data_IF_862434517560
#
_entry.id   IF_862434517560
#
_cell.length_a   1.000
_cell.length_b   1.000
_cell.length_c   1.000
_cell.angle_alpha   90.00
_cell.angle_beta   90.00
_cell.angle_gamma   90.00
#
_symmetry.space_group_name_H-M   'P 1'
#
loop_
_entity.id
_entity.type
_entity.pdbx_description
1 polymer ?
#
# COMPACT_ATOMS: atom_id res chain seq x y z
N UNK A 1 27.22 -11.67 3.60
CA UNK A 1 25.46 -12.11 3.71
C UNK A 1 24.88 -11.26 4.75
N UNK A 2 25.22 -11.24 6.14
CA UNK A 2 24.59 -10.81 7.37
C UNK A 2 24.56 -9.24 6.88
N UNK A 3 24.99 -8.90 6.55
CA UNK A 3 24.66 -7.11 5.98
C UNK A 3 23.57 -6.77 5.10
N UNK A 4 23.18 -7.70 4.33
CA UNK A 4 22.31 -7.61 3.46
C UNK A 4 21.04 -7.94 4.26
N UNK A 5 21.05 -8.98 4.79
CA UNK A 5 20.01 -9.35 5.80
C UNK A 5 19.82 -8.01 7.00
N UNK A 6 20.58 -6.98 6.99
CA UNK A 6 20.35 -6.40 8.30
C UNK A 6 19.33 -5.34 7.48
N UNK A 7 19.96 -4.78 6.08
CA UNK A 7 19.31 -3.85 5.21
C UNK A 7 17.49 -3.46 6.02
N UNK A 8 17.22 -2.11 6.16
CA UNK A 8 16.41 -1.61 7.05
C UNK A 8 14.42 -2.46 6.44
N UNK A 9 15.12 -2.40 4.56
CA UNK A 9 13.83 -2.75 3.84
C UNK A 9 13.48 -4.15 3.77
N UNK A 10 15.00 -4.78 4.15
CA UNK A 10 14.58 -7.07 4.32
C UNK A 10 14.20 -7.01 5.94
N UNK A 11 14.84 -6.58 6.63
CA UNK A 11 14.35 -6.56 8.40
C UNK A 11 12.82 -6.17 8.31
N UNK A 12 12.17 -5.19 7.55
CA UNK A 12 11.16 -4.84 7.67
C UNK A 12 9.93 -5.70 7.11
N UNK A 13 10.37 -6.38 5.74
CA UNK A 13 9.29 -7.34 4.86
C UNK A 13 9.62 -8.67 5.08
N UNK A 14 10.75 -8.92 6.43
CA UNK A 14 10.30 -10.33 6.95
C UNK A 14 9.30 -10.70 8.02
N UNK A 15 8.72 -12.03 7.25
CA UNK A 15 7.72 -12.19 8.71
C UNK A 15 7.87 -12.44 9.81
N UNK A 16 8.53 -12.67 10.38
CA UNK A 16 9.81 -12.35 11.77
C UNK A 16 10.87 -12.08 11.37
N UNK A 17 11.09 -10.88 12.00
CA UNK A 17 12.86 -9.89 11.81
C UNK A 17 13.70 -10.81 12.98
N UNK A 18 13.49 -11.71 13.47
CA UNK A 18 14.53 -11.73 14.36
C UNK A 18 14.92 -13.18 13.82
N UNK A 19 14.44 -14.39 13.13
CA UNK A 19 14.25 -15.28 11.98
C UNK A 19 15.11 -14.94 11.09
N UNK A 20 16.25 -15.83 10.86
CA UNK A 20 17.20 -15.58 9.58
C UNK A 20 16.27 -16.41 8.01
N UNK A 21 15.75 -17.25 8.13
CA UNK A 21 15.19 -17.77 7.27
C UNK A 21 14.00 -17.22 6.91
N UNK A 22 13.07 -16.53 7.88
CA UNK A 22 12.10 -15.21 7.40
C UNK A 22 13.12 -14.00 6.44
N UNK A 23 14.59 -13.24 6.76
CA UNK A 23 14.90 -12.60 6.30
C UNK A 23 15.67 -12.67 5.15
N UNK A 24 15.86 -13.87 5.07
CA UNK A 24 16.22 -14.61 3.53
C UNK A 24 15.49 -14.50 2.88
N UNK A 25 14.04 -14.75 3.14
CA UNK A 25 12.61 -15.25 2.24
C UNK A 25 12.64 -13.56 1.96
N UNK A 26 12.39 -12.77 2.60
CA UNK A 26 12.07 -11.30 2.05
C UNK A 26 13.31 -10.90 1.23
N UNK A 27 14.45 -10.85 1.38
CA UNK A 27 15.59 -10.32 0.44
C UNK A 27 15.36 -11.27 -1.38
N UNK A 28 14.74 -12.69 -0.65
CA UNK A 28 14.89 -13.40 -1.78
C UNK A 28 13.29 -12.34 -3.19
N UNK A 29 12.64 -12.35 -2.22
CA UNK A 29 11.15 -11.76 -3.06
C UNK A 29 11.58 -10.61 -3.04
N UNK A 30 12.38 -9.45 -2.80
CA UNK A 30 12.84 -8.23 -3.05
C UNK A 30 13.46 -8.06 -4.67
N UNK A 31 14.80 -9.20 -4.39
CA UNK A 31 15.32 -9.28 -5.30
C UNK A 31 14.84 -9.74 -6.77
N UNK A 32 13.52 -10.52 -6.64
CA UNK A 32 12.70 -10.92 -7.81
C UNK A 32 11.89 -9.55 -8.09
N UNK A 33 11.32 -8.87 -7.71
CA UNK A 33 11.12 -7.64 -7.76
C UNK A 33 11.44 -6.63 -8.20
N UNK A 34 12.74 -6.28 -7.85
CA UNK A 34 13.62 -5.51 -8.66
C UNK A 34 14.27 -6.14 -9.97
N UNK A 35 14.65 -7.30 -10.19
CA UNK A 35 14.93 -7.81 -10.99
C UNK A 35 13.78 -8.02 -12.36
N UNK A 36 12.52 -7.76 -11.99
CA UNK A 36 11.57 -7.84 -13.20
C UNK A 36 11.15 -6.31 -13.57
N UNK A 37 11.29 -5.25 -12.86
CA UNK A 37 11.16 -3.80 -12.78
C UNK A 37 12.76 -3.10 -13.39
N UNK A 38 13.90 -4.41 -13.76
CA UNK A 38 15.01 -4.32 -14.54
C UNK A 38 14.86 -3.12 -15.42
N UNK A 39 15.43 -1.79 -15.32
CA UNK A 39 15.38 -0.63 -16.44
C UNK A 39 15.75 -0.34 -17.51
N UNK A 40 17.30 -1.88 -17.39
CA UNK A 40 17.94 -1.43 -18.61
C UNK A 40 17.44 -2.75 -19.25
N UNK A 41 16.24 -2.21 -20.51
CA UNK A 41 15.67 -3.39 -20.93
C UNK A 41 16.41 -3.93 -22.02
N UNK A 42 17.59 -3.80 -22.22
CA UNK A 42 18.69 -4.75 -23.45
C UNK A 42 19.03 -5.86 -22.40
N UNK A 43 19.31 -5.14 -21.07
CA UNK A 43 19.86 -6.21 -20.08
C UNK A 43 19.03 -7.23 -19.33
N UNK A 44 18.02 -6.76 -19.29
CA UNK A 44 17.11 -7.10 -17.93
C UNK A 44 16.86 -8.78 -18.09
N UNK A 45 17.06 -9.64 -19.16
CA UNK A 45 17.23 -10.75 -19.64
C UNK A 45 18.09 -11.90 -18.79
N UNK A 46 19.18 -10.85 -19.13
CA UNK A 46 20.64 -11.59 -18.85
C UNK A 46 20.59 -11.64 -16.90
N UNK A 47 20.65 -10.27 -16.45
CA UNK A 47 20.14 -10.22 -15.42
C UNK A 47 19.66 -10.84 -14.33
N UNK A 48 17.97 -11.30 -14.90
CA UNK A 48 17.14 -12.48 -14.48
C UNK A 48 17.94 -13.95 -14.71
N UNK A 49 18.52 -14.11 -15.86
CA UNK A 49 19.43 -15.46 -15.91
C UNK A 49 20.39 -15.43 -14.82
N UNK A 50 21.30 -14.83 -14.66
CA UNK A 50 22.03 -14.94 -14.06
C UNK A 50 21.96 -14.92 -12.22
N UNK A 51 20.74 -14.48 -11.80
CA UNK A 51 20.28 -14.77 -10.57
C UNK A 51 18.65 -15.95 -10.24
N UNK A 52 19.24 -16.77 -11.49
CA UNK A 52 18.68 -17.88 -11.57
C UNK A 52 16.88 -17.43 -12.11
N UNK A 53 16.72 -16.81 -12.47
CA UNK A 53 15.12 -16.20 -13.29
C UNK A 53 15.04 -16.63 -14.65
N UNK A 54 13.93 -16.86 -14.92
CA UNK A 54 13.40 -16.83 -16.64
C UNK A 54 14.55 -15.87 -17.34
N UNK A 55 15.18 -16.42 -18.06
CA UNK A 55 15.10 -17.32 -18.65
C UNK A 55 16.28 -19.00 -18.31
N UNK A 56 16.31 -18.79 -17.09
CA UNK A 56 17.42 -19.79 -16.53
C UNK A 56 15.94 -20.42 -16.20
N UNK A 57 16.63 -22.14 -16.14
CA UNK A 57 15.97 -22.88 -15.68
C UNK A 57 16.20 -23.16 -13.96
N UNK A 58 15.19 -24.17 -13.51
CA UNK A 58 15.84 -24.14 -11.65
C UNK A 58 16.58 -25.10 -11.98
N UNK A 59 17.74 -24.93 -10.75
CA UNK A 59 18.90 -25.83 -10.23
C UNK A 59 20.02 -25.61 -11.37
N UNK A 60 20.13 -24.93 -12.12
CA UNK A 60 21.39 -24.33 -12.48
C UNK A 60 22.41 -23.67 -11.72
N UNK A 61 23.84 -24.40 -12.03
CA UNK A 61 24.66 -23.40 -10.83
C UNK A 61 25.07 -22.26 -11.95
N UNK A 62 26.00 -21.62 -11.12
CA UNK A 62 26.31 -20.58 -10.81
C UNK A 62 27.50 -20.25 -12.90
N UNK A 63 28.03 -20.70 -12.74
CA UNK A 63 28.52 -21.49 -14.27
C UNK A 63 27.78 -20.99 -15.54
N UNK A 64 26.52 -21.93 -15.37
CA UNK A 64 25.47 -22.07 -16.40
C UNK A 64 25.03 -21.11 -16.69
N UNK A 65 24.42 -20.50 -15.03
CA UNK A 65 23.80 -19.07 -15.36
C UNK A 65 24.33 -17.95 -15.92
N UNK A 66 25.69 -18.06 -15.70
CA UNK A 66 26.95 -16.82 -16.64
C UNK A 66 26.98 -17.33 -17.68
N UNK A 67 26.89 -18.74 -18.52
CA UNK A 67 27.26 -18.77 -19.70
C UNK A 67 25.51 -18.15 -20.29
N UNK A 68 24.72 -18.67 -19.70
CA UNK A 68 23.21 -18.26 -20.40
C UNK A 68 23.08 -16.93 -20.49
N UNK A 69 23.84 -16.36 -19.66
CA UNK A 69 23.05 -14.76 -19.38
C UNK A 69 24.27 -13.89 -20.27
N UNK A 70 25.63 -14.54 -20.37
CA UNK A 70 26.37 -13.76 -21.45
C UNK A 70 25.88 -14.15 -22.73
N UNK A 71 25.15 -15.36 -23.36
CA UNK A 71 24.50 -15.60 -24.45
C UNK A 71 23.57 -14.56 -24.47
N UNK A 72 22.70 -14.57 -23.65
CA UNK A 72 21.30 -13.83 -23.55
C UNK A 72 21.79 -11.74 -23.97
N UNK A 73 22.63 -11.62 -23.70
CA UNK A 73 23.60 -10.27 -23.62
C UNK A 73 23.90 -9.68 -24.54
N UNK A 74 24.16 -11.07 -25.34
CA UNK A 74 24.58 -11.48 -26.52
C UNK A 74 26.39 -11.09 -26.80
N UNK A 75 26.72 -11.11 -25.71
CA UNK A 75 28.80 -11.38 -25.36
C UNK A 75 28.74 -12.94 -25.25
N UNK A 76 30.42 -12.64 -25.52
CA UNK A 76 31.18 -13.79 -24.54
C UNK A 76 31.30 -14.05 -23.13
N UNK A 77 31.55 -14.96 -23.17
CA UNK A 77 31.26 -15.40 -21.45
C UNK A 77 32.20 -14.79 -20.99
N UNK A 78 33.89 -14.59 -20.96
CA UNK A 78 34.78 -13.90 -20.62
C UNK A 78 34.72 -12.33 -20.44
N UNK A 79 33.86 -12.39 -21.05
CA UNK A 79 33.52 -10.34 -21.35
C UNK A 79 32.58 -9.78 -20.84
N UNK A 80 31.58 -11.19 -20.84
CA UNK A 80 30.28 -11.04 -19.76
C UNK A 80 30.81 -11.23 -18.50
N UNK A 81 31.66 -12.06 -17.72
CA UNK A 81 32.58 -12.18 -16.62
C UNK A 81 33.24 -10.76 -15.65
N UNK A 82 33.73 -10.26 -17.01
CA UNK A 82 34.60 -9.33 -16.98
C UNK A 82 34.41 -7.63 -16.87
N UNK A 83 33.19 -7.42 -18.17
CA UNK A 83 32.79 -6.08 -17.61
C UNK A 83 31.57 -5.92 -17.42
N UNK A 84 30.25 -6.85 -17.88
CA UNK A 84 28.61 -6.80 -17.98
C UNK A 84 28.33 -7.05 -16.36
N UNK A 85 28.78 -8.58 -15.71
CA UNK A 85 27.88 -8.74 -14.54
C UNK A 85 28.46 -8.16 -13.90
N UNK A 86 29.74 -7.14 -13.13
CA UNK A 86 29.79 -6.73 -12.04
C UNK A 86 29.18 -5.06 -11.99
N UNK A 87 28.56 -4.65 -13.71
CA UNK A 87 27.99 -3.79 -13.70
C UNK A 87 26.70 -3.56 -13.39
N UNK A 88 26.05 -5.04 -13.67
CA UNK A 88 24.81 -5.38 -13.71
C UNK A 88 24.03 -5.58 -11.99
N UNK A 89 25.66 -6.64 -11.50
CA UNK A 89 25.60 -6.39 -9.73
C UNK A 89 25.50 -4.97 -9.19
N UNK A 90 26.36 -4.20 -9.42
CA UNK A 90 26.18 -3.02 -9.17
C UNK A 90 24.97 -2.03 -9.15
N UNK A 91 24.54 -2.41 -10.43
CA UNK A 91 23.40 -1.36 -10.78
C UNK A 91 22.04 -2.24 -9.67
N UNK A 92 22.13 -3.52 -9.33
CA UNK A 92 21.23 -4.33 -8.61
C UNK A 92 21.29 -3.71 -6.88
N UNK A 93 22.64 -3.89 -6.69
CA UNK A 93 22.79 -3.19 -5.73
C UNK A 93 22.48 -2.04 -4.92
N UNK A 94 22.87 -1.32 -5.86
CA UNK A 94 21.95 0.22 -6.02
C UNK A 94 20.62 0.84 -6.14
N UNK A 95 20.15 -0.36 -6.46
CA UNK A 95 18.89 -0.22 -6.40
C UNK A 95 17.97 -1.04 -5.37
N UNK A 96 18.61 -2.02 -4.43
CA UNK A 96 18.27 -2.76 -3.48
C UNK A 96 18.82 -1.80 -2.20
N UNK A 97 19.74 -1.01 -2.33
CA UNK A 97 20.06 0.35 -1.45
C UNK A 97 19.21 1.13 -1.36
N UNK A 98 18.69 1.89 -2.75
CA UNK A 98 17.66 2.90 -2.63
C UNK A 98 16.46 2.03 -2.33
N UNK A 99 15.96 0.97 -2.62
CA UNK A 99 14.66 0.42 -2.02
C UNK A 99 14.55 0.54 -0.48
N UNK A 100 16.06 0.09 0.07
CA UNK A 100 16.27 0.18 1.50
C UNK A 100 16.17 1.37 2.21
N UNK A 101 16.66 2.54 1.34
CA UNK A 101 16.10 3.58 1.90
C UNK A 101 15.08 4.11 1.80
N UNK A 102 14.52 4.02 0.74
CA UNK A 102 13.23 4.37 0.47
C UNK A 102 12.18 3.46 1.90
N UNK A 103 12.50 2.57 1.96
CA UNK A 103 11.90 1.67 3.07
C UNK A 103 12.03 2.34 4.77
N UNK A 104 11.08 3.52 4.57
CA UNK A 104 10.51 4.18 5.89
C UNK A 104 9.75 3.28 6.97
N UNK A 105 9.95 2.29 8.04
CA UNK A 105 8.78 1.90 9.04
C UNK A 105 7.57 2.25 9.29
N UNK A 106 6.74 3.60 8.42
CA UNK A 106 5.98 3.55 8.54
C UNK A 106 5.44 2.55 6.99
N UNK A 107 4.50 1.12 7.68
CA UNK A 107 4.12 -0.01 7.21
C UNK A 107 3.09 0.72 5.85
N UNK A 108 2.80 1.80 5.93
CA UNK A 108 1.48 2.29 4.85
C UNK A 108 1.78 3.42 4.60
N UNK A 109 2.61 3.84 3.67
CA UNK A 109 2.69 5.11 3.16
C UNK A 109 2.11 5.02 1.67
N UNK A 110 1.49 5.49 1.03
CA UNK A 110 0.61 5.44 0.03
C UNK A 110 1.58 5.30 -1.27
N UNK A 111 1.64 4.37 -2.02
CA UNK A 111 2.69 4.90 -3.34
C UNK A 111 2.38 6.03 -4.20
N UNK A 112 4.11 6.39 -3.97
CA UNK A 112 4.10 7.61 -4.90
C UNK A 112 3.81 7.40 -6.22
N UNK A 113 2.84 8.01 -6.89
CA UNK A 113 2.09 7.84 -8.18
C UNK A 113 3.42 9.56 -8.80
N UNK A 114 4.16 8.77 -9.67
CA UNK A 114 4.82 9.66 -10.72
C UNK A 114 3.50 9.89 -12.10
N UNK A 115 4.06 10.85 -12.73
CA UNK A 115 3.42 11.19 -14.25
C UNK A 115 3.51 10.50 -15.31
N UNK A 116 2.49 9.79 -15.34
CA UNK A 116 2.69 8.66 -16.66
C UNK A 116 2.78 9.47 -18.38
N UNK A 117 3.57 9.43 -18.94
CA UNK A 117 3.66 9.79 -19.76
C UNK A 117 3.28 9.45 -21.44
N UNK A 118 2.99 7.25 -21.06
CA UNK A 118 3.02 6.36 -21.64
C UNK A 118 2.27 5.88 -21.25
N UNK A 119 1.01 5.36 -21.93
CA UNK A 119 0.42 3.41 -21.32
C UNK A 119 1.19 2.89 -21.02
N UNK A 120 1.42 2.12 -19.95
CA UNK A 120 2.15 1.09 -19.66
C UNK A 120 1.12 -0.45 -20.01
N UNK A 121 1.79 -1.40 -20.95
CA UNK A 121 1.39 -2.69 -21.10
C UNK A 121 2.03 -3.52 -20.36
N UNK A 122 1.03 -4.32 -20.20
CA UNK A 122 1.06 -5.44 -19.21
C UNK A 122 1.13 -6.95 -20.02
N UNK A 123 2.55 -7.33 -19.64
CA UNK A 123 2.87 -8.06 -20.87
C UNK A 123 1.54 -9.40 -20.33
N UNK A 124 1.75 -10.41 -21.53
CA UNK A 124 0.67 -11.79 -21.68
C UNK A 124 1.38 -12.77 -20.79
N UNK A 125 2.17 -12.26 -19.68
CA UNK A 125 3.18 -13.41 -18.64
C UNK A 125 2.50 -13.65 -16.79
N UNK A 126 2.20 -14.45 -16.71
CA UNK A 126 1.25 -14.93 -15.45
C UNK A 126 1.99 -14.04 -14.36
N UNK A 127 3.36 -14.18 -14.11
CA UNK A 127 3.58 -13.12 -13.56
C UNK A 127 4.02 -11.50 -13.64
N UNK A 128 3.46 -11.04 -14.51
CA UNK A 128 3.50 -9.60 -14.71
C UNK A 128 1.72 -9.27 -14.20
N UNK A 129 1.11 -10.65 -14.99
CA UNK A 129 -0.05 -10.47 -14.08
C UNK A 129 -0.52 -10.15 -12.74
N UNK A 130 0.16 -11.15 -12.03
CA UNK A 130 -0.18 -11.08 -10.73
C UNK A 130 0.43 -9.58 -10.28
N UNK A 131 2.09 -9.26 -10.46
CA UNK A 131 2.60 -7.66 -10.07
C UNK A 131 1.28 -6.59 -10.29
N UNK A 132 0.69 -6.67 -11.76
CA UNK A 132 -0.30 -5.62 -12.18
C UNK A 132 -1.44 -5.63 -11.30
N UNK A 133 -1.93 -7.05 -10.76
CA UNK A 133 -3.25 -7.34 -10.20
C UNK A 133 -3.13 -6.71 -8.68
N UNK A 134 -1.66 -6.73 -7.81
CA UNK A 134 -1.38 -6.51 -6.62
C UNK A 134 -1.32 -4.83 -6.65
N UNK A 135 -0.42 -4.64 -7.39
CA UNK A 135 -0.30 -3.00 -7.72
C UNK A 135 -2.25 -2.15 -8.08
N UNK A 136 -2.90 -2.64 -8.78
CA UNK A 136 -4.22 -2.54 -8.65
C UNK A 136 -4.93 -2.48 -7.64
N UNK A 137 -4.82 -3.86 -7.22
CA UNK A 137 -5.62 -3.54 -5.60
C UNK A 137 -5.34 -2.66 -4.70
N UNK A 138 -3.47 -2.30 -4.45
CA UNK A 138 -2.71 -1.46 -3.78
C UNK A 138 -3.48 0.26 -4.16
N UNK A 139 -3.55 0.00 -5.39
CA UNK A 139 -4.23 1.70 -5.41
C UNK A 139 -5.64 2.02 -5.31
N UNK A 140 -6.43 0.80 -5.77
CA UNK A 140 -7.71 1.01 -5.28
C UNK A 140 -7.57 1.20 -3.71
N UNK A 141 -7.29 0.92 -3.15
CA UNK A 141 -7.39 0.49 -1.28
C UNK A 141 -6.80 2.25 -1.29
N UNK A 142 -5.95 2.42 -1.42
CA UNK A 142 -5.52 3.67 -1.68
C UNK A 142 -6.56 4.71 -1.59
N UNK A 143 -6.92 4.92 -3.08
CA UNK A 143 -7.59 5.71 -3.40
C UNK A 143 -8.94 5.83 -2.60
N UNK A 144 -9.81 4.76 -2.10
CA UNK A 144 -10.60 4.48 -1.25
C UNK A 144 -10.12 5.22 0.30
N UNK A 145 -9.32 5.47 1.05
CA UNK A 145 -8.72 5.73 2.22
C UNK A 145 -8.34 7.44 1.70
N UNK A 146 -8.13 7.79 0.95
CA UNK A 146 -8.36 9.40 0.61
C UNK A 146 -9.51 9.54 0.29
N UNK A 147 -10.31 9.20 -0.35
CA UNK A 147 -11.98 9.60 -0.68
C UNK A 147 -12.28 9.49 0.86
N UNK A 148 -11.81 8.64 1.77
CA UNK A 148 -12.31 8.92 2.71
C UNK A 148 -11.68 10.17 3.72
N UNK A 149 -10.70 10.03 3.74
CA UNK A 149 -10.15 11.37 4.34
C UNK A 149 -10.53 12.76 3.32
N UNK A 150 -10.70 12.90 2.41
CA UNK A 150 -11.80 14.13 1.58
C UNK A 150 -12.63 14.24 2.22
N UNK A 151 -13.30 13.52 2.42
CA UNK A 151 -15.04 13.63 3.25
C UNK A 151 -15.18 13.85 4.61
N UNK A 152 -14.02 13.37 5.21
CA UNK A 152 -13.32 13.70 6.80
C UNK A 152 -13.09 15.22 7.10
N UNK A 153 -12.35 15.42 6.45
CA UNK A 153 -11.60 17.27 5.95
C UNK A 153 -12.82 17.97 5.83
N UNK A 154 -13.82 17.52 4.73
CA UNK A 154 -14.87 18.04 4.36
C UNK A 154 -15.70 18.53 5.89
N UNK A 155 -15.97 17.60 6.13
CA UNK A 155 -17.18 17.87 7.82
C UNK A 155 -16.00 18.46 8.68
N UNK A 156 -14.69 18.84 9.14
CA UNK A 156 -14.52 19.01 9.79
C UNK A 156 -14.30 20.29 8.90
N UNK A 157 -13.75 21.33 8.04
CA UNK A 157 -14.52 22.26 7.73
C UNK A 157 -15.72 22.91 8.00
N UNK A 158 -16.25 21.99 7.54
CA UNK A 158 -18.27 22.33 7.79
C UNK A 158 -18.37 23.03 9.51
N UNK A 159 -17.60 22.07 10.02
CA UNK A 159 -17.49 22.04 11.53
C UNK A 159 -17.10 23.70 11.83
N UNK A 160 -16.00 23.85 11.49
CA UNK A 160 -15.18 25.14 11.36
C UNK A 160 -15.78 26.08 11.33
N UNK A 161 -16.68 26.37 9.90
CA UNK A 161 -17.42 27.39 9.35
C UNK A 161 -18.46 27.54 9.78
N UNK A 162 -19.17 26.76 11.03
CA UNK A 162 -19.96 26.97 11.92
C UNK A 162 -21.35 26.54 10.59
N UNK A 163 -21.41 25.74 9.90
CA UNK A 163 -22.43 25.68 9.07
C UNK A 163 -23.23 24.64 9.47
N UNK A 164 -24.93 24.77 8.67
CA UNK A 164 -26.12 24.51 9.45
C UNK A 164 -25.58 22.97 9.90
N UNK A 165 -26.87 22.89 10.71
CA UNK A 165 -26.50 20.76 11.38
C UNK A 165 -26.44 19.95 10.24
N UNK A 166 -27.94 20.09 8.92
CA UNK A 166 -28.10 19.48 7.84
C UNK A 166 -26.99 18.99 7.04
N UNK A 167 -26.58 19.93 6.41
CA UNK A 167 -24.86 20.24 5.80
C UNK A 167 -24.10 19.04 6.60
N UNK A 168 -23.68 19.58 7.34
CA UNK A 168 -22.78 18.48 8.60
C UNK A 168 -23.29 17.03 8.36
N UNK A 169 -24.66 16.39 8.66
CA UNK A 169 -25.19 15.41 8.90
C UNK A 169 -24.92 14.87 7.51
N UNK A 170 -25.33 15.52 6.10
CA UNK A 170 -25.54 14.88 4.80
C UNK A 170 -23.85 14.18 4.71
N UNK A 171 -23.08 15.48 4.63
CA UNK A 171 -21.13 15.05 4.44
C UNK A 171 -20.91 13.79 5.39
N UNK A 172 -21.56 14.06 6.64
CA UNK A 172 -21.03 12.66 8.04
C UNK A 172 -21.80 11.43 7.38
N UNK A 173 -22.79 11.31 6.56
CA UNK A 173 -23.63 9.72 5.78
C UNK A 173 -22.30 9.87 5.30
N UNK A 174 -22.06 10.66 3.63
CA UNK A 174 -21.25 10.05 2.55
C UNK A 174 -19.71 9.73 3.54
N UNK A 175 -19.37 10.34 4.48
CA UNK A 175 -17.84 9.59 5.16
C UNK A 175 -17.91 8.58 5.78
N UNK A 176 -19.27 8.50 6.25
CA UNK A 176 -19.53 6.88 6.67
C UNK A 176 -19.48 5.71 5.63
N UNK A 177 -20.33 5.97 4.39
CA UNK A 177 -19.96 5.62 3.63
C UNK A 177 -18.59 5.09 2.77
N UNK A 178 -17.65 6.05 2.41
CA UNK A 178 -16.23 6.22 1.87
C UNK A 178 -15.38 5.52 3.10
N UNK A 179 -15.67 5.79 4.58
CA UNK A 179 -14.86 5.28 5.34
C UNK A 179 -15.50 3.48 5.47
N UNK A 180 -16.71 3.00 5.20
CA UNK A 180 -16.98 1.68 5.27
C UNK A 180 -16.32 1.43 4.20
N UNK A 181 -16.36 1.42 2.88
CA UNK A 181 -15.82 1.32 1.65
C UNK A 181 -14.64 0.88 1.61
N UNK A 182 -13.68 2.14 2.39
CA UNK A 182 -12.28 2.07 3.02
C UNK A 182 -11.57 0.61 3.19
N UNK A 183 -12.81 0.72 4.24
CA UNK A 183 -12.15 -0.37 4.99
C UNK A 183 -12.90 -2.28 4.69
N UNK A 184 -13.62 -2.24 3.37
CA UNK A 184 -13.83 -3.57 2.70
C UNK A 184 -12.67 -3.43 2.16
N UNK A 185 -11.93 -2.53 1.26
CA UNK A 185 -10.80 -2.90 0.35
C UNK A 185 -9.40 -2.87 1.14
N UNK A 186 -9.63 -2.17 2.61
CA UNK A 186 -8.37 -2.89 3.28
C UNK A 186 -8.77 -4.29 3.76
N UNK A 187 -9.77 -4.82 4.03
CA UNK A 187 -10.08 -6.20 4.19
C UNK A 187 -9.69 -7.43 3.07
N UNK A 188 -9.49 -6.96 2.10
CA UNK A 188 -9.69 -7.44 1.08
C UNK A 188 -8.34 -7.17 0.60
N UNK A 189 -7.73 -6.32 0.72
CA UNK A 189 -6.25 -6.07 0.55
C UNK A 189 -5.30 -6.81 1.06
N UNK A 190 -5.82 -7.23 2.46
CA UNK A 190 -4.98 -7.81 3.70
C UNK A 190 -5.15 -9.20 3.75
N UNK A 191 -6.51 -9.79 3.05
CA UNK A 191 -6.79 -11.02 2.89
C UNK A 191 -5.98 -11.57 1.67
N UNK A 192 -5.76 -11.06 0.56
CA UNK A 192 -5.16 -11.62 -0.45
C UNK A 192 -3.73 -11.46 -0.32
N UNK A 193 -3.40 -10.19 -0.26
CA UNK A 193 -1.96 -9.58 -0.55
C UNK A 193 -0.68 -9.47 0.46
N UNK A 194 -1.84 -9.58 2.05
CA UNK A 194 -1.00 -9.01 2.44
C UNK A 194 -1.52 -9.96 4.54
N UNK A 195 -1.31 -11.50 4.46
CA UNK A 195 -2.11 -12.10 5.18
C UNK A 195 -1.08 -12.16 6.57
N UNK A 196 0.51 -12.21 6.23
CA UNK A 196 1.09 -12.19 7.43
C UNK A 196 1.53 -11.11 7.70
N UNK A 197 0.97 -9.70 7.50
CA UNK A 197 0.96 -8.57 7.61
C UNK A 197 0.64 -8.40 9.27
N UNK A 198 1.00 -7.82 10.13
CA UNK A 198 0.85 -7.39 11.42
C UNK A 198 -0.41 -6.91 11.49
N UNK A 199 -0.67 -5.62 10.37
CA UNK A 199 -1.79 -4.69 10.63
C UNK A 199 -2.91 -4.79 10.23
N UNK A 200 -3.98 -4.43 10.67
CA UNK A 200 -4.88 -4.70 10.89
C UNK A 200 -5.75 -3.36 9.85
N UNK A 201 -6.93 -3.75 9.10
CA UNK A 201 -7.63 -3.22 8.29
C UNK A 201 -8.56 -1.76 9.37
N UNK A 202 -8.51 -1.53 10.07
CA UNK A 202 -8.71 -0.76 11.16
C UNK A 202 -7.62 0.64 11.14
N UNK A 203 -6.26 -0.14 10.93
CA UNK A 203 -5.01 1.01 11.50
C UNK A 203 -4.75 1.22 9.75
N UNK A 204 -4.97 0.50 8.84
CA UNK A 204 -5.38 1.52 7.75
C UNK A 204 -6.21 2.15 7.39
N UNK A 205 -7.27 2.30 7.72
CA UNK A 205 -8.19 3.12 7.45
C UNK A 205 -8.34 4.14 8.59
N UNK A 206 -7.59 4.06 9.79
CA UNK A 206 -7.43 5.09 10.53
C UNK A 206 -6.43 6.29 9.93
N UNK A 207 -5.47 5.44 9.18
CA UNK A 207 -4.99 6.81 8.07
C UNK A 207 -5.66 7.93 7.61
N UNK A 208 -7.28 7.46 6.97
CA UNK A 208 -7.91 8.63 6.24
C UNK A 208 -7.95 9.52 7.63
N UNK A 209 -8.25 9.37 9.19
CA UNK A 209 -8.76 10.79 9.68
C UNK A 209 -8.87 10.14 10.53
N UNK A 210 -9.45 11.03 11.79
CA UNK A 210 -10.40 10.84 12.85
C UNK A 210 -11.71 10.34 12.82
N UNK A 211 -12.22 9.43 13.14
CA UNK A 211 -13.66 9.27 13.31
C UNK A 211 -14.00 9.22 14.76
N UNK A 212 -15.63 8.75 14.77
CA UNK A 212 -16.36 8.52 16.38
C UNK A 212 -15.77 6.72 16.65
N UNK A 213 -15.63 6.92 17.69
CA UNK A 213 -15.42 5.73 18.31
C UNK A 213 -16.36 4.60 17.92
N UNK A 214 -16.42 3.46 16.92
CA UNK A 214 -17.22 2.64 16.51
C UNK A 214 -16.68 0.91 17.38
N UNK A 215 -17.75 0.26 17.59
CA UNK A 215 -17.34 -1.04 18.06
C UNK A 215 -17.49 -2.08 17.07
N UNK A 216 -16.04 -2.76 17.39
CA UNK A 216 -16.41 -4.03 16.28
C UNK A 216 -17.50 -4.83 15.44
N UNK A 217 -18.26 -4.56 16.16
CA UNK A 217 -20.02 -4.96 15.50
C UNK A 217 -20.43 -4.02 14.58
N UNK A 218 -20.35 -2.92 14.91
CA UNK A 218 -20.68 -1.11 14.63
C UNK A 218 -20.04 -1.02 13.10
N UNK A 219 -18.75 -1.20 12.93
CA UNK A 219 -17.50 -0.94 12.08
C UNK A 219 -17.87 -2.30 10.98
N UNK A 220 -18.18 -3.50 11.75
CA UNK A 220 -18.38 -5.16 10.65
C UNK A 220 -19.85 -4.33 10.12
N UNK A 221 -20.86 -4.18 10.47
CA UNK A 221 -22.30 -3.72 9.61
C UNK A 221 -21.72 -2.36 8.88
N UNK A 222 -21.18 -1.45 9.05
CA UNK A 222 -21.27 -0.12 7.44
C UNK A 222 -20.02 -1.01 6.55
N UNK A 223 -19.33 -1.73 7.16
CA UNK A 223 -18.42 -2.42 6.05
C UNK A 223 -19.05 -3.36 5.15
N UNK A 224 -20.10 -4.41 5.68
CA UNK A 224 -20.73 -5.06 4.65
C UNK A 224 -21.71 -4.07 3.93
N UNK A 225 -22.63 -3.31 4.46
CA UNK A 225 -23.21 -2.46 3.96
C UNK A 225 -22.85 -1.59 2.11
N UNK A 226 -21.61 -1.55 2.41
CA UNK A 226 -20.51 -0.83 1.66
C UNK A 226 -19.86 -1.89 0.75
N UNK A 227 -19.73 -3.08 1.07
CA UNK A 227 -19.24 -4.23 0.22
C UNK A 227 -19.77 -4.57 -0.94
N UNK A 228 -18.92 -4.95 -1.86
CA UNK A 228 -19.22 -5.16 -3.14
C UNK A 228 -19.50 -3.99 -4.31
N UNK A 229 -18.88 -3.06 -3.94
CA UNK A 229 -18.81 -1.74 -4.51
C UNK A 229 -20.48 -1.26 -4.65
N UNK A 230 -20.97 -1.31 -3.36
CA UNK A 230 -22.74 -0.60 -3.34
C UNK A 230 -22.26 1.04 -3.41
N UNK A 231 -23.43 1.67 -3.98
CA UNK A 231 -23.57 2.75 -4.12
C UNK A 231 -23.82 3.61 -2.77
N UNK A 232 -23.50 5.07 -2.81
CA UNK A 232 -24.07 5.82 -1.30
C UNK A 232 -25.52 5.78 -0.91
N UNK A 233 -26.32 5.58 -2.15
CA UNK A 233 -27.74 5.35 -2.10
C UNK A 233 -28.23 3.90 -1.56
N UNK A 234 -27.26 3.06 -2.33
CA UNK A 234 -27.76 1.37 -1.63
C UNK A 234 -27.45 1.47 -0.27
N UNK A 235 -26.21 2.06 0.38
CA UNK A 235 -25.42 2.02 1.53
C UNK A 235 -26.28 2.43 2.13
N UNK A 236 -26.74 3.85 2.35
CA UNK A 236 -27.86 4.34 3.02
C UNK A 236 -29.51 3.25 3.35
N UNK A 237 -29.52 3.05 2.50
CA UNK A 237 -30.79 2.23 1.65
C UNK A 237 -30.44 0.65 3.21
N UNK A 238 -29.25 0.17 3.15
CA UNK A 238 -29.40 -1.24 3.52
C UNK A 238 -29.24 -0.54 5.55
N UNK A 239 -29.08 0.47 5.96
CA UNK A 239 -28.55 1.08 7.17
C UNK A 239 -29.69 1.88 7.81
N UNK A 240 -31.05 1.86 7.11
CA UNK A 240 -32.09 3.01 7.24
C UNK A 240 -32.94 2.36 8.41
N UNK A 241 -32.68 1.25 8.72
CA UNK A 241 -32.92 0.49 9.84
C UNK A 241 -31.99 0.76 11.37
N UNK A 242 -31.04 1.17 10.93
CA UNK A 242 -29.83 1.30 11.85
C UNK A 242 -29.59 2.60 12.51
N UNK A 243 -31.19 3.18 12.99
CA UNK A 243 -30.94 4.38 13.81
C UNK A 243 -29.77 4.74 14.52
N UNK A 244 -29.41 3.45 15.42
CA UNK A 244 -28.82 3.84 16.78
C UNK A 244 -27.20 3.90 15.93
N UNK A 245 -26.77 3.58 14.82
CA UNK A 245 -25.24 3.56 14.07
C UNK A 245 -25.43 4.75 13.76
N UNK A 246 -26.53 5.16 12.81
CA UNK A 246 -26.48 6.69 12.20
C UNK A 246 -25.84 7.93 12.88
N UNK A 247 -26.74 7.73 14.53
CA UNK A 247 -26.79 8.47 15.84
C UNK A 247 -24.98 8.72 16.02
N UNK A 248 -24.74 7.49 16.47
CA UNK A 248 -23.13 7.41 17.04
C UNK A 248 -22.55 8.18 15.86
N UNK A 249 -22.55 8.06 14.77
CA UNK A 249 -21.57 8.67 14.04
C UNK A 249 -21.81 10.03 13.51
N UNK A 250 -23.00 10.29 13.12
CA UNK A 250 -23.10 12.12 13.15
C UNK A 250 -23.15 12.38 14.48
N UNK A 251 -23.59 12.00 16.11
CA UNK A 251 -23.26 13.05 16.90
C UNK A 251 -21.95 12.61 17.19
N UNK A 252 -21.05 12.33 16.87
CA UNK A 252 -19.76 11.77 17.25
C UNK A 252 -18.89 12.89 16.75
N UNK A 253 -19.47 13.65 15.86
CA UNK A 253 -18.76 14.48 14.81
C UNK A 253 -19.81 15.84 15.69
N UNK A 254 -20.67 16.35 15.71
CA UNK A 254 -21.51 17.47 16.43
C UNK A 254 -20.82 17.42 18.18
N UNK A 255 -20.25 16.46 19.11
CA UNK A 255 -20.04 16.70 20.35
C UNK A 255 -19.02 17.33 20.12
N UNK A 256 -18.33 17.12 19.49
CA UNK A 256 -16.93 18.10 19.39
C UNK A 256 -16.89 19.48 19.23
N UNK A 257 -18.25 19.70 18.59
CA UNK A 257 -18.69 21.49 18.33
C UNK A 257 -18.88 22.12 19.94
N UNK A 258 -18.65 21.75 20.95
CA UNK A 258 -18.60 22.35 22.18
C UNK A 258 -17.14 23.31 22.19
N UNK A 259 -17.11 24.36 22.28
CA UNK A 259 -16.45 25.43 22.13
C UNK A 259 -15.30 25.01 23.23
N UNK A 260 -14.28 24.91 22.67
CA UNK A 260 -13.01 25.10 23.79
C UNK A 260 -12.50 26.43 24.67
N UNK A 261 -13.05 26.38 26.02
CA UNK A 261 -13.06 27.10 27.20
C UNK A 261 -11.76 28.14 26.80
N UNK A 262 -10.65 27.32 26.31
CA UNK A 262 -9.48 28.28 26.03
C UNK A 262 -9.69 29.46 25.72
N UNK A 263 -10.23 29.62 24.86
CA UNK A 263 -10.04 30.75 23.83
C UNK A 263 -11.18 32.11 24.40
N UNK A 264 -11.53 32.16 25.65
CA UNK A 264 -11.90 33.11 26.32
C UNK A 264 -11.02 33.75 27.22
N UNK A 265 -10.15 33.44 27.57
CA UNK A 265 -9.03 33.77 28.54
C UNK A 265 -8.22 34.67 27.97
N UNK A 266 -7.78 34.91 26.86
CA UNK A 266 -6.69 35.17 26.28
C UNK A 266 -7.60 37.08 25.57
N UNK A 267 -9.04 37.28 25.97
CA UNK A 267 -9.78 38.90 26.03
C UNK A 267 -9.82 39.51 27.03
N UNK A 268 -9.04 38.59 28.34
CA UNK A 268 -9.13 39.62 29.39
C UNK A 268 -8.09 39.70 30.28
N UNK A 269 -6.76 40.60 29.28
CA UNK A 269 -5.80 41.25 30.10
C UNK A 269 -5.69 42.88 29.73
N UNK A 270 -6.00 43.33 30.63
CA UNK A 270 -6.08 44.92 31.14
C UNK A 270 -5.00 46.03 30.22
#
# INVERSE_FOLDING_TARGET
MAVLLELRGIVGRAVDPDDQASRVAALDGTLRGLLARFDDARYAPAARALFGLPPAEPGLNLTARRELAARVAGHEAHHFRKRVEPQLVGKLADELLADADRFTRSPMIAPRLAPVRTRQPVPADPFAWEVAEHEEQLTRMWSAIYAARAELLCIERLISLQADRQSVVRVAVTAAWRWASARAEAIGYLAAFAPDVAASADELVAMAGWTPALTPAQASLLTEAASGGASREAFVAALHGETGLGAVWVDGFLARTAPNPLIEENGKAS
#
